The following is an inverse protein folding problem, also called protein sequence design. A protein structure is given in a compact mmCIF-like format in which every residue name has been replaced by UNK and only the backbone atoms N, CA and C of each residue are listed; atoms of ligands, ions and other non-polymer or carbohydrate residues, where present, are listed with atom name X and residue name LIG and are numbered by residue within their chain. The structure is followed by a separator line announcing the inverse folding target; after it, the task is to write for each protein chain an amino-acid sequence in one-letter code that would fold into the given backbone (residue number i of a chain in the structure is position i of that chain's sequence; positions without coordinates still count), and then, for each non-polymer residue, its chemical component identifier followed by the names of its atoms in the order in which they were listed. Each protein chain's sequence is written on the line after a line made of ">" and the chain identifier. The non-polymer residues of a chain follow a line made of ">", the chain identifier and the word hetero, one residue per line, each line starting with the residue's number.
data_IF_092330652302
#
_entry.id   IF_092330652302
#
_cell.length_a   1.000
_cell.length_b   1.000
_cell.length_c   1.000
_cell.angle_alpha   90.00
_cell.angle_beta   90.00
_cell.angle_gamma   90.00
#
_symmetry.space_group_name_H-M   'P 1'
#
loop_
_entity.id
_entity.type
_entity.pdbx_description
1 polymer ?
#
# COMPACT_ATOMS: atom_id res chain seq x y z
N UNK A 1 53.31 9.11 67.41
CA UNK A 1 54.65 8.82 66.44
C UNK A 1 53.72 9.32 65.03
N UNK A 2 53.31 9.67 64.22
CA UNK A 2 53.60 10.19 62.44
C UNK A 2 55.21 9.30 62.45
N UNK A 3 55.24 9.51 60.84
CA UNK A 3 54.66 10.33 59.75
C UNK A 3 54.61 9.62 58.31
N UNK A 4 54.14 9.65 57.52
CA UNK A 4 54.17 10.10 55.69
C UNK A 4 54.49 9.01 55.12
N UNK A 5 54.54 8.41 53.95
CA UNK A 5 53.89 9.29 52.46
C UNK A 5 53.25 9.19 51.40
N UNK A 6 52.29 9.40 51.06
CA UNK A 6 52.72 10.02 49.77
C UNK A 6 53.06 9.86 48.29
N UNK A 7 52.01 10.06 47.22
CA UNK A 7 52.85 10.18 45.85
C UNK A 7 51.88 8.91 44.95
N UNK A 8 50.85 9.91 44.63
CA UNK A 8 50.72 10.68 43.23
C UNK A 8 51.30 10.86 42.62
N UNK A 9 51.27 10.53 41.00
CA UNK A 9 52.14 10.05 39.82
C UNK A 9 51.27 11.16 38.70
N UNK A 10 51.30 11.51 37.69
CA UNK A 10 50.11 12.52 36.95
C UNK A 10 50.26 12.07 35.62
N UNK A 11 49.50 13.01 35.00
CA UNK A 11 49.82 12.86 33.64
C UNK A 11 49.97 12.19 32.40
N UNK A 12 49.18 11.75 31.39
CA UNK A 12 48.72 12.44 30.19
C UNK A 12 47.74 11.86 29.60
N UNK A 13 46.56 11.94 28.85
CA UNK A 13 45.64 11.55 27.97
C UNK A 13 46.49 11.00 26.80
N UNK A 14 45.84 10.55 25.54
CA UNK A 14 46.36 10.06 24.75
C UNK A 14 45.41 10.84 23.50
N UNK A 15 45.95 11.78 22.35
CA UNK A 15 46.04 12.29 21.68
C UNK A 15 45.83 11.37 20.37
N UNK A 16 44.64 10.72 19.43
CA UNK A 16 44.59 10.58 18.44
C UNK A 16 44.14 11.86 17.54
N UNK A 17 44.92 12.24 16.85
CA UNK A 17 44.56 13.20 15.58
C UNK A 17 43.49 12.93 14.79
N UNK A 18 42.90 14.10 14.56
CA UNK A 18 41.91 14.48 13.20
C UNK A 18 42.67 14.48 12.02
N UNK A 19 42.12 13.95 11.30
CA UNK A 19 42.48 13.89 9.73
C UNK A 19 41.23 13.52 8.67
N UNK A 20 40.77 14.94 8.71
CA UNK A 20 39.82 15.32 7.25
C UNK A 20 40.59 15.44 6.61
N UNK A 21 40.06 14.63 5.26
CA UNK A 21 40.39 15.24 3.59
C UNK A 21 39.70 16.36 3.13
N UNK A 22 40.18 17.17 2.27
CA UNK A 22 39.69 18.14 1.44
C UNK A 22 39.30 17.54 -0.24
N UNK A 23 37.82 17.94 -0.20
CA UNK A 23 37.58 17.67 -1.51
C UNK A 23 36.52 18.87 -2.06
N UNK A 24 37.33 19.92 -2.58
CA UNK A 24 37.08 20.15 -3.66
C UNK A 24 35.69 20.49 -4.27
N UNK A 25 35.19 21.36 -4.15
CA UNK A 25 33.62 21.71 -5.13
C UNK A 25 33.89 22.27 -6.61
N UNK A 26 32.88 21.76 -7.50
CA UNK A 26 33.47 22.45 -8.41
C UNK A 26 31.61 23.05 -9.01
N UNK A 27 31.66 24.46 -9.28
CA UNK A 27 30.79 25.03 -9.73
C UNK A 27 29.23 24.56 -10.69
N UNK A 28 28.32 25.40 -10.52
CA UNK A 28 27.25 25.56 -11.48
C UNK A 28 25.88 24.12 -11.52
N UNK A 29 25.14 24.26 -11.24
CA UNK A 29 23.89 24.77 -12.48
C UNK A 29 22.47 25.04 -11.28
N UNK A 30 22.02 25.98 -11.69
CA UNK A 30 20.94 26.22 -11.22
C UNK A 30 19.64 25.37 -11.92
N UNK A 31 18.63 24.42 -11.25
CA UNK A 31 17.59 24.24 -11.60
C UNK A 31 16.73 24.89 -11.00
N UNK A 32 15.77 25.15 -11.71
CA UNK A 32 14.55 25.76 -10.98
C UNK A 32 13.66 25.33 -9.99
N UNK A 33 13.44 25.85 -9.43
CA UNK A 33 12.44 24.92 -8.34
C UNK A 33 11.19 25.69 -8.64
N UNK A 34 10.19 24.08 -10.06
CA UNK A 34 8.83 24.13 -10.02
C UNK A 34 8.29 23.95 -8.66
N UNK A 35 7.87 24.79 -7.82
CA UNK A 35 6.61 24.40 -6.68
C UNK A 35 5.57 24.48 -7.37
N UNK A 36 4.87 22.80 -7.63
CA UNK A 36 4.05 22.81 -8.68
C UNK A 36 3.13 22.67 -7.10
N UNK A 37 2.03 23.47 -6.91
CA UNK A 37 1.40 23.37 -5.92
C UNK A 37 0.27 22.31 -6.03
N UNK A 38 -0.01 21.34 -4.96
CA UNK A 38 -0.51 20.10 -5.32
C UNK A 38 -2.35 21.05 -5.35
N UNK A 39 -2.94 20.31 -5.94
CA UNK A 39 -4.36 20.37 -6.74
C UNK A 39 -5.03 20.09 -5.60
N UNK A 40 -5.81 20.68 -5.51
CA UNK A 40 -7.51 20.76 -4.40
C UNK A 40 -8.07 19.29 -4.27
N UNK A 41 -8.22 18.23 -3.52
CA UNK A 41 -8.87 17.15 -2.74
C UNK A 41 -10.18 17.06 -3.35
N UNK A 42 -10.59 16.62 -4.99
CA UNK A 42 -11.93 16.20 -5.14
C UNK A 42 -12.74 15.67 -3.70
N UNK A 43 -13.81 17.21 -3.65
CA UNK A 43 -15.20 16.65 -3.15
C UNK A 43 -15.50 15.16 -3.22
N UNK A 44 -15.67 14.83 -1.96
CA UNK A 44 -16.28 13.33 -1.93
C UNK A 44 -18.14 13.55 -2.54
N UNK A 45 -18.53 13.01 -3.27
CA UNK A 45 -19.95 12.64 -2.94
C UNK A 45 -20.58 12.23 -1.83
N UNK A 46 -21.30 13.36 -1.28
CA UNK A 46 -22.34 13.26 -0.27
C UNK A 46 -23.06 11.67 -0.22
N UNK A 47 -23.10 10.79 0.48
CA UNK A 47 -24.22 9.28 0.71
C UNK A 47 -25.56 10.53 0.53
N UNK A 48 -26.40 9.23 -0.38
CA UNK A 48 -27.46 9.40 -0.68
C UNK A 48 -27.89 9.32 0.74
N UNK A 49 -29.11 10.03 1.39
CA UNK A 49 -30.12 10.33 2.23
C UNK A 49 -31.09 9.25 2.04
N UNK A 50 -31.04 8.45 2.83
CA UNK A 50 -32.45 7.55 2.57
C UNK A 50 -33.17 7.89 3.74
N UNK A 51 -34.58 8.38 3.50
CA UNK A 51 -35.29 8.49 4.44
C UNK A 51 -35.77 7.45 5.69
N UNK A 52 -36.10 7.86 6.72
CA UNK A 52 -37.04 6.74 8.12
C UNK A 52 -37.46 6.03 7.71
N UNK A 53 -37.56 4.65 8.12
CA UNK A 53 -38.48 3.30 7.75
C UNK A 53 -40.06 3.65 8.63
N UNK A 54 -40.94 3.68 7.38
CA UNK A 54 -42.01 3.49 7.29
C UNK A 54 -42.85 2.78 7.73
N UNK A 55 -43.05 2.35 8.84
CA UNK A 55 -44.33 1.19 9.33
C UNK A 55 -45.30 1.22 9.24
N UNK A 56 -45.49 0.26 8.01
CA UNK A 56 -46.77 0.35 7.33
C UNK A 56 -47.56 -1.02 8.77
N UNK A 57 -48.87 -0.77 8.62
CA UNK A 57 -49.31 -2.11 9.82
C UNK A 57 -49.67 -2.82 9.05
N UNK A 58 -49.63 -4.83 9.70
CA UNK A 58 -50.15 -5.69 9.35
C UNK A 58 -52.04 -5.52 8.49
N UNK A 59 -51.57 -6.23 7.66
CA UNK A 59 -53.21 -6.35 7.18
C UNK A 59 -53.69 -7.38 8.12
N UNK A 60 -54.55 -7.30 8.70
CA UNK A 60 -55.36 -8.23 9.35
C UNK A 60 -55.95 -9.81 8.83
N UNK A 61 -56.18 -10.56 8.98
CA UNK A 61 -56.35 -11.98 9.19
C UNK A 61 -57.56 -12.21 8.80
N UNK A 62 -57.78 -13.24 7.30
CA UNK A 62 -59.36 -13.45 7.31
C UNK A 62 -59.03 -15.33 6.91
N UNK A 63 -60.03 -15.57 8.23
CA UNK A 63 -59.75 -17.29 8.06
C UNK A 63 -60.45 -17.94 6.63
N UNK A 64 -59.94 -18.92 6.25
CA UNK A 64 -60.73 -19.91 5.57
C UNK A 64 -60.43 -21.61 6.19
N UNK A 65 -60.76 -22.85 6.07
CA UNK A 65 -60.74 -23.85 6.67
C UNK A 65 -60.96 -24.71 5.57
N UNK A 66 -59.40 -25.07 4.77
CA UNK A 66 -59.81 -26.24 4.60
C UNK A 66 -58.31 -27.30 4.41
N UNK A 67 -58.08 -28.22 4.28
CA UNK A 67 -57.46 -29.28 4.06
C UNK A 67 -56.50 -29.25 2.41
N UNK A 68 -55.54 -29.24 3.03
CA UNK A 68 -54.42 -30.02 2.46
C UNK A 68 -52.85 -29.80 2.85
N UNK A 69 -52.14 -30.77 3.24
CA UNK A 69 -51.15 -30.48 3.78
C UNK A 69 -49.78 -29.97 3.05
N UNK A 70 -49.33 -29.29 3.19
CA UNK A 70 -48.05 -28.38 2.34
C UNK A 70 -46.96 -29.20 2.42
N UNK A 71 -46.19 -29.41 1.42
CA UNK A 71 -44.75 -30.02 1.60
C UNK A 71 -43.95 -29.05 2.62
N UNK A 72 -43.61 -29.68 3.92
CA UNK A 72 -43.18 -29.48 4.77
C UNK A 72 -41.98 -28.01 4.14
N UNK A 73 -42.03 -26.84 4.32
CA UNK A 73 -40.61 -26.21 3.79
C UNK A 73 -39.34 -27.01 5.05
N UNK A 74 -38.31 -27.34 4.08
CA UNK A 74 -36.56 -27.70 4.30
C UNK A 74 -36.59 -26.28 5.09
N UNK A 75 -36.37 -26.45 6.37
CA UNK A 75 -35.65 -25.27 7.53
C UNK A 75 -34.54 -24.88 6.46
N UNK A 76 -35.03 -23.55 5.55
CA UNK A 76 -33.60 -22.46 5.04
C UNK A 76 -32.92 -22.69 5.96
N UNK A 77 -31.72 -23.08 5.84
CA UNK A 77 -30.87 -23.09 7.05
C UNK A 77 -29.84 -21.76 6.80
N UNK A 78 -30.91 -20.85 7.18
CA UNK A 78 -30.12 -19.15 7.01
C UNK A 78 -29.67 -19.03 8.26
N UNK A 79 -28.56 -20.11 9.04
CA UNK A 79 -27.64 -19.82 9.45
C UNK A 79 -26.57 -18.74 9.40
N UNK A 80 -26.65 -17.83 9.80
CA UNK A 80 -25.44 -16.43 9.42
C UNK A 80 -24.12 -17.25 9.50
N UNK A 81 -23.48 -17.26 8.27
CA UNK A 81 -22.24 -17.84 8.00
C UNK A 81 -21.33 -17.29 9.37
N UNK A 82 -20.74 -18.21 9.94
CA UNK A 82 -19.81 -17.88 11.32
C UNK A 82 -18.84 -16.77 10.48
N UNK A 83 -19.01 -15.39 11.52
CA UNK A 83 -17.67 -14.09 11.01
C UNK A 83 -17.07 -13.93 12.09
N UNK A 84 -16.17 -13.28 11.89
CA UNK A 84 -14.97 -13.14 12.76
C UNK A 84 -15.26 -12.62 13.98
N UNK A 85 -16.86 -11.95 14.08
CA UNK A 85 -16.74 -11.47 15.10
C UNK A 85 -18.15 -12.16 16.21
N UNK A 86 -18.50 -13.53 15.23
CA UNK A 86 -19.33 -14.68 15.63
C UNK A 86 -18.30 -15.37 17.17
N UNK A 87 -16.97 -15.31 16.83
CA UNK A 87 -15.61 -15.75 17.77
C UNK A 87 -16.26 -15.24 19.25
N UNK A 88 -15.65 -16.10 20.52
CA UNK A 88 -15.71 -15.76 21.69
C UNK A 88 -14.62 -14.70 21.77
N UNK A 89 -14.73 -13.76 22.48
CA UNK A 89 -13.94 -12.77 23.16
C UNK A 89 -12.03 -13.08 23.48
N UNK A 90 -12.22 -14.33 23.93
CA UNK A 90 -11.24 -15.45 24.22
C UNK A 90 -10.18 -15.58 23.25
N UNK A 91 -10.57 -16.22 22.15
CA UNK A 91 -9.70 -16.18 20.51
C UNK A 91 -9.79 -14.66 19.75
N UNK A 92 -10.60 -13.77 20.15
CA UNK A 92 -9.99 -12.40 19.55
C UNK A 92 -8.68 -12.22 20.27
N UNK A 93 -8.70 -12.16 21.96
CA UNK A 93 -7.49 -11.88 22.45
C UNK A 93 -6.14 -12.71 21.97
N UNK A 94 -6.68 -13.85 22.21
CA UNK A 94 -5.37 -15.03 21.28
C UNK A 94 -5.26 -14.62 20.08
N UNK A 95 -5.84 -14.32 18.93
CA UNK A 95 -5.29 -13.58 17.79
C UNK A 95 -4.84 -12.38 18.11
N UNK A 96 -5.07 -11.06 18.74
CA UNK A 96 -4.46 -10.33 19.00
C UNK A 96 -3.38 -10.38 19.29
N UNK A 97 -2.74 -11.08 20.23
CA UNK A 97 -1.71 -11.45 20.77
C UNK A 97 -0.28 -12.03 19.51
N UNK A 98 -1.03 -12.63 18.75
CA UNK A 98 -0.26 -13.21 17.57
C UNK A 98 -0.32 -12.71 16.55
N UNK A 99 -0.19 -11.09 16.35
CA UNK A 99 -0.53 -10.34 16.17
C UNK A 99 0.79 -9.25 15.84
N UNK A 100 1.84 -9.55 14.32
CA UNK A 100 2.68 -8.36 14.54
C UNK A 100 2.24 -6.56 14.59
N UNK A 101 2.59 -5.47 14.83
CA UNK A 101 2.46 -4.10 15.07
C UNK A 101 1.62 -3.41 14.07
N UNK A 102 1.95 -3.81 13.10
CA UNK A 102 1.33 -3.04 12.27
C UNK A 102 0.05 -3.76 12.02
N UNK A 103 -0.18 -4.93 12.47
CA UNK A 103 -1.62 -5.55 11.94
C UNK A 103 -2.75 -5.57 12.50
N UNK A 104 -1.76 -6.46 13.99
CA UNK A 104 -2.73 -5.37 15.49
C UNK A 104 -3.25 -3.82 15.52
N UNK A 105 -2.31 -3.16 14.67
CA UNK A 105 -2.93 -1.90 14.60
C UNK A 105 -3.99 -1.34 14.03
N UNK A 106 -3.82 -2.19 12.93
CA UNK A 106 -5.22 -2.25 11.52
C UNK A 106 -6.46 -3.10 11.94
N UNK A 107 -6.11 -4.10 13.29
CA UNK A 107 -7.77 -4.82 13.59
C UNK A 107 -8.23 -3.87 14.93
N UNK A 108 -7.33 -3.47 15.65
CA UNK A 108 -7.50 -1.88 16.52
C UNK A 108 -8.37 -1.27 16.01
N UNK A 109 -8.29 -0.39 14.63
CA UNK A 109 -8.84 0.61 13.80
C UNK A 109 -10.28 -0.15 12.91
N UNK A 110 -10.82 -1.76 13.15
CA UNK A 110 -11.55 -1.90 12.01
C UNK A 110 -13.02 -1.59 13.10
N UNK A 111 -13.28 -1.90 14.20
CA UNK A 111 -14.42 -1.72 15.03
C UNK A 111 -13.68 -0.95 16.53
N UNK A 112 -15.59 -0.73 17.12
CA UNK A 112 -14.93 -0.01 18.40
C UNK A 112 -14.47 -1.27 19.39
N UNK A 113 -15.24 -2.01 19.03
CA UNK A 113 -14.97 -3.84 20.26
C UNK A 113 -13.47 -3.99 20.11
N UNK A 114 -12.37 -3.77 18.64
CA UNK A 114 -11.23 -4.47 18.84
C UNK A 114 -10.66 -3.52 19.25
N UNK A 115 -11.25 -1.95 19.31
CA UNK A 115 -10.20 -0.64 19.76
C UNK A 115 -10.34 -0.81 20.80
N UNK A 116 -10.87 -1.17 21.76
CA UNK A 116 -10.79 -1.72 23.16
C UNK A 116 -10.32 -3.32 23.52
N UNK A 117 -10.43 -3.68 22.83
CA UNK A 117 -9.42 -5.34 23.19
C UNK A 117 -8.17 -5.53 22.67
N UNK A 118 -7.84 -5.40 22.11
CA UNK A 118 -6.44 -5.70 21.05
C UNK A 118 -5.36 -4.37 21.91
N UNK A 119 -4.52 -5.01 22.25
CA UNK A 119 -2.87 -3.88 22.85
C UNK A 119 -2.02 -3.74 21.82
N UNK A 120 -1.92 -2.63 21.73
CA UNK A 120 -0.64 -2.22 20.80
C UNK A 120 0.07 -1.16 22.08
N UNK A 121 0.49 -1.88 22.71
CA UNK A 121 1.72 -1.32 23.90
C UNK A 121 2.97 -1.42 23.06
N UNK A 122 3.97 -0.69 24.39
CA UNK A 122 5.57 -0.34 24.01
C UNK A 122 5.99 -1.61 23.49
N UNK A 123 5.91 -2.94 24.16
CA UNK A 123 6.68 -4.02 23.62
C UNK A 123 6.38 -4.39 22.26
N UNK A 124 4.93 -4.52 21.95
CA UNK A 124 4.83 -4.77 20.89
C UNK A 124 5.95 -3.95 19.34
N UNK A 125 5.65 -2.77 19.96
CA UNK A 125 6.01 -1.74 18.48
C UNK A 125 7.76 -2.07 18.97
N UNK A 126 8.31 -2.42 19.92
CA UNK A 126 9.91 -2.23 20.11
C UNK A 126 10.30 -3.62 19.40
N UNK A 127 9.57 -5.10 19.60
CA UNK A 127 9.29 -6.19 18.85
C UNK A 127 9.55 -6.07 17.51
N UNK A 128 8.85 -5.50 17.39
CA UNK A 128 8.65 -5.17 15.85
C UNK A 128 9.92 -4.46 15.07
N UNK A 129 10.41 -3.28 15.95
CA UNK A 129 11.38 -2.59 15.50
C UNK A 129 12.02 -3.67 15.44
N UNK A 130 12.98 -4.63 16.06
CA UNK A 130 13.64 -5.23 16.94
C UNK A 130 14.25 -6.43 15.25
N UNK A 131 12.92 -6.74 15.41
CA UNK A 131 13.17 -8.06 14.18
C UNK A 131 13.06 -7.26 12.56
N UNK A 132 12.57 -6.03 12.30
CA UNK A 132 13.16 -5.39 11.38
C UNK A 132 14.36 -5.07 10.98
N UNK A 133 14.98 -4.88 12.44
CA UNK A 133 16.41 -4.66 12.02
C UNK A 133 17.45 -5.65 11.61
N UNK A 134 16.66 -6.98 12.79
CA UNK A 134 17.11 -8.36 12.23
C UNK A 134 17.09 -8.51 11.09
N UNK A 135 16.12 -8.66 10.13
CA UNK A 135 16.06 -8.92 8.85
C UNK A 135 16.70 -8.05 8.17
N UNK A 136 17.33 -7.02 8.28
CA UNK A 136 18.27 -5.73 7.56
C UNK A 136 17.06 -5.09 6.55
N UNK A 137 16.12 -4.75 7.21
CA UNK A 137 14.97 -4.13 6.68
C UNK A 137 15.51 -2.70 6.80
N UNK A 138 15.00 -1.64 6.13
CA UNK A 138 14.75 -0.17 6.42
C UNK A 138 14.14 0.22 7.84
N UNK A 139 14.68 0.38 8.40
CA UNK A 139 14.63 0.99 10.00
C UNK A 139 14.54 2.23 9.73
N UNK A 140 13.57 3.23 10.54
CA UNK A 140 12.58 4.19 10.65
C UNK A 140 13.92 5.23 11.09
N UNK A 141 14.31 6.53 9.99
CA UNK A 141 15.46 7.16 10.37
C UNK A 141 15.28 8.35 10.91
N UNK A 142 14.42 8.05 11.82
CA UNK A 142 13.95 9.32 12.37
C UNK A 142 14.47 9.17 14.28
N UNK A 143 15.57 10.12 14.42
CA UNK A 143 16.10 10.14 15.97
C UNK A 143 15.13 10.14 17.13
N UNK A 144 13.81 10.42 17.05
CA UNK A 144 12.91 10.34 17.96
C UNK A 144 11.53 9.82 17.32
N UNK A 145 11.50 8.53 17.50
CA UNK A 145 10.30 7.38 17.69
C UNK A 145 9.76 7.59 18.86
N UNK A 146 8.83 8.00 18.84
CA UNK A 146 7.63 8.37 20.06
C UNK A 146 7.06 6.80 20.23
N UNK A 147 7.56 6.28 21.27
CA UNK A 147 6.64 4.84 21.72
C UNK A 147 5.38 4.93 22.69
N UNK A 148 5.09 6.34 22.90
CA UNK A 148 4.16 5.88 24.33
C UNK A 148 2.47 6.18 23.23
N UNK A 149 2.45 6.52 22.32
CA UNK A 149 1.11 6.12 21.29
C UNK A 149 1.15 5.83 20.28
N UNK A 150 -0.11 5.13 19.88
CA UNK A 150 0.19 5.02 18.07
C UNK A 150 0.31 6.14 17.04
N UNK A 151 -0.90 7.00 17.67
CA UNK A 151 -0.89 8.47 16.69
C UNK A 151 0.75 9.04 16.96
N UNK A 152 1.65 8.95 17.93
CA UNK A 152 3.02 9.12 18.25
C UNK A 152 4.03 8.63 17.00
N UNK A 153 4.36 6.91 17.22
CA UNK A 153 4.80 6.35 16.85
C UNK A 153 4.78 6.22 14.95
N UNK A 154 3.52 6.23 14.75
CA UNK A 154 3.15 6.38 13.39
C UNK A 154 3.28 7.67 12.65
N UNK A 155 4.16 8.43 13.68
CA UNK A 155 4.89 9.45 12.34
C UNK A 155 6.02 9.41 11.62
N UNK A 156 5.79 10.26 10.52
CA UNK A 156 7.23 10.34 10.12
C UNK A 156 7.70 9.57 9.39
N UNK A 157 8.97 8.67 9.27
CA UNK A 157 9.10 7.53 8.66
C UNK A 157 8.73 6.18 8.60
N UNK A 158 7.77 6.39 10.03
CA UNK A 158 6.87 4.90 10.41
C UNK A 158 5.71 4.97 9.13
N UNK A 159 5.11 6.11 9.08
CA UNK A 159 4.03 6.46 8.08
C UNK A 159 4.34 5.42 6.81
N UNK A 160 5.44 5.94 6.61
CA UNK A 160 5.64 5.79 4.99
C UNK A 160 5.86 4.35 4.70
N UNK A 161 6.90 3.51 6.04
CA UNK A 161 6.63 2.01 5.80
C UNK A 161 6.21 1.54 6.24
N UNK A 162 4.50 1.97 7.07
CA UNK A 162 3.14 1.38 7.30
C UNK A 162 2.74 1.51 5.45
N UNK A 163 2.76 2.52 4.94
CA UNK A 163 2.09 2.81 3.89
C UNK A 163 2.69 1.82 2.59
N UNK A 164 4.15 1.81 2.59
CA UNK A 164 4.81 1.04 1.51
C UNK A 164 4.34 -0.79 1.79
N UNK A 165 3.86 -1.23 2.83
CA UNK A 165 3.60 -2.34 3.41
C UNK A 165 1.86 -2.28 2.72
N UNK A 166 1.76 -1.62 2.86
CA UNK A 166 0.00 -1.57 1.85
C UNK A 166 0.09 -1.54 0.39
N UNK A 167 0.99 -1.00 0.19
CA UNK A 167 1.46 -0.94 -1.45
C UNK A 167 1.90 -2.77 -2.17
N UNK A 168 1.33 -3.00 -3.00
CA UNK A 168 1.81 -3.80 -3.81
C UNK A 168 3.25 -3.72 -4.50
N UNK A 169 3.83 -5.54 -3.63
CA UNK A 169 5.24 -5.30 -4.29
C UNK A 169 5.66 -4.90 -5.47
N UNK A 170 4.88 -5.72 -6.48
CA UNK A 170 4.72 -5.35 -8.20
C UNK A 170 4.88 -3.72 -8.36
N UNK A 171 3.82 -3.17 -7.92
CA UNK A 171 3.78 -1.49 -8.42
C UNK A 171 4.33 -0.35 -8.17
N UNK A 172 5.41 -0.11 -8.80
CA UNK A 172 6.69 0.79 -8.74
C UNK A 172 6.60 1.90 -7.78
N UNK A 173 7.14 2.01 -6.68
CA UNK A 173 7.24 2.69 -5.39
C UNK A 173 7.06 3.86 -5.84
N UNK A 174 6.63 4.81 -7.35
CA UNK A 174 7.45 6.22 -7.75
C UNK A 174 6.15 6.83 -6.88
N UNK A 175 6.72 8.16 -6.34
CA UNK A 175 5.28 9.13 -5.73
C UNK A 175 4.34 9.16 -6.68
N UNK A 176 3.05 8.57 -5.90
CA UNK A 176 1.74 8.77 -6.74
C UNK A 176 1.23 7.23 -7.26
N UNK A 177 2.09 6.39 -7.70
CA UNK A 177 1.88 5.28 -8.50
C UNK A 177 1.55 3.87 -7.72
N UNK A 178 1.91 4.22 -6.10
CA UNK A 178 1.34 2.83 -5.64
C UNK A 178 -0.38 2.34 -5.35
N UNK A 179 -0.51 1.40 -5.64
CA UNK A 179 -1.62 0.78 -5.60
C UNK A 179 -1.78 0.37 -3.96
N UNK A 180 -2.96 1.00 -3.47
CA UNK A 180 -3.54 0.31 -1.94
C UNK A 180 -4.36 -1.09 -2.25
N UNK A 181 -3.61 -1.87 -1.59
CA UNK A 181 -4.44 -3.50 -1.49
C UNK A 181 -5.46 -3.35 -0.54
N UNK A 182 -6.56 -2.97 -1.88
CA UNK A 182 -7.81 -3.53 -1.30
C UNK A 182 -8.50 -4.44 -1.45
N UNK A 183 -7.83 -5.61 -1.52
CA UNK A 183 -7.82 -7.18 -1.67
C UNK A 183 -8.44 -7.91 -3.09
N UNK A 184 -8.07 -6.97 -3.90
CA UNK A 184 -8.65 -7.46 -5.12
C UNK A 184 -7.32 -7.91 -5.93
N UNK A 185 -7.11 -8.95 -6.58
CA UNK A 185 -6.01 -10.30 -6.83
C UNK A 185 -5.36 -9.15 -8.25
N UNK A 186 -5.94 -8.12 -8.39
CA UNK A 186 -4.91 -7.30 -10.02
C UNK A 186 -5.55 -5.52 -9.18
N UNK A 187 -3.68 -5.40 -9.11
CA UNK A 187 -3.56 -4.14 -9.42
C UNK A 187 -3.61 -2.84 -10.85
N UNK A 188 -5.06 -2.54 -10.40
CA UNK A 188 -5.42 -1.62 -11.50
C UNK A 188 -4.84 -0.53 -12.12
N UNK A 189 -3.46 -0.38 -11.92
CA UNK A 189 -2.38 0.34 -12.45
C UNK A 189 -1.85 -0.30 -13.65
N UNK A 190 -1.26 -1.61 -13.33
CA UNK A 190 -0.79 -2.18 -14.26
C UNK A 190 -1.02 -2.74 -15.28
N UNK A 191 -2.85 -2.88 -15.63
CA UNK A 191 -3.94 -2.80 -16.61
C UNK A 191 -3.50 -1.76 -17.83
N UNK A 192 -3.50 -0.80 -16.48
CA UNK A 192 -3.50 0.76 -17.57
C UNK A 192 -2.31 1.15 -18.75
N UNK A 193 -0.85 0.30 -17.56
CA UNK A 193 0.15 0.61 -18.40
C UNK A 193 0.51 -0.28 -19.44
N UNK A 194 0.33 -1.83 -19.29
CA UNK A 194 -0.41 -2.54 -20.22
C UNK A 194 -0.51 -2.07 -21.28
N UNK A 195 -2.11 -1.87 -21.61
CA UNK A 195 -2.57 -1.43 -22.39
C UNK A 195 -2.63 -0.35 -23.41
N UNK A 196 -1.37 0.77 -22.64
CA UNK A 196 -0.96 2.28 -23.25
C UNK A 196 0.24 1.58 -23.89
N UNK A 197 1.21 0.63 -23.47
CA UNK A 197 2.37 0.38 -23.80
C UNK A 197 1.86 -0.31 -25.30
N UNK A 198 0.75 -1.33 -25.09
CA UNK A 198 0.27 -2.14 -26.38
C UNK A 198 -0.23 -1.27 -27.67
N UNK A 199 -0.99 -0.12 -27.02
CA UNK A 199 -1.44 0.45 -28.04
C UNK A 199 -0.03 1.76 -28.70
N UNK A 200 0.40 2.32 -28.06
CA UNK A 200 1.61 2.58 -28.40
C UNK A 200 2.66 1.82 -29.38
N UNK A 201 2.92 1.00 -29.35
CA UNK A 201 3.19 -0.32 -29.96
C UNK A 201 2.33 -0.72 -31.26
N UNK A 202 1.39 -0.75 -30.64
CA UNK A 202 0.45 -1.24 -32.11
C UNK A 202 0.69 -0.13 -33.26
N UNK A 203 0.37 1.38 -32.71
CA UNK A 203 0.65 2.82 -33.51
C UNK A 203 1.79 2.66 -34.27
N UNK A 204 3.04 2.42 -33.90
CA UNK A 204 4.42 2.68 -34.07
C UNK A 204 4.67 1.18 -35.02
N UNK A 205 4.08 0.19 -34.99
CA UNK A 205 3.66 -0.59 -35.87
C UNK A 205 3.22 -0.20 -36.91
N UNK A 206 2.23 0.08 -37.08
CA UNK A 206 1.51 0.64 -38.24
C UNK A 206 2.60 1.81 -38.81
N UNK A 207 2.75 2.79 -38.21
CA UNK A 207 3.61 3.89 -39.34
C UNK A 207 4.56 3.06 -39.95
N UNK A 208 5.53 1.97 -39.66
CA UNK A 208 6.26 1.63 -40.08
C UNK A 208 6.44 0.33 -41.31
N UNK A 209 4.68 -0.12 -41.07
CA UNK A 209 3.95 -0.92 -41.82
C UNK A 209 3.47 -0.27 -43.16
N UNK A 210 3.19 1.03 -43.14
CA UNK A 210 2.52 1.46 -43.72
C UNK A 210 3.62 2.25 -44.63
N UNK A 211 4.71 2.95 -44.09
CA UNK A 211 6.28 3.59 -44.74
C UNK A 211 6.79 1.78 -45.83
N UNK A 212 7.00 1.01 -45.20
CA UNK A 212 7.48 -0.22 -46.18
C UNK A 212 6.56 -0.36 -47.17
N UNK A 213 4.99 -0.25 -47.23
CA UNK A 213 4.33 -0.68 -47.98
C UNK A 213 4.03 0.37 -49.16
N UNK A 214 4.33 1.62 -48.96
CA UNK A 214 4.50 2.69 -49.30
C UNK A 214 6.01 2.69 -50.35
N UNK A 215 6.97 1.95 -49.86
CA UNK A 215 8.57 1.28 -50.57
C UNK A 215 8.17 0.62 -51.49
N UNK A 216 7.62 -0.51 -51.33
CA UNK A 216 7.60 -1.20 -51.67
C UNK A 216 6.70 -1.32 -53.70
N UNK A 217 5.70 -0.63 -53.17
CA UNK A 217 4.73 -0.24 -54.61
C UNK A 217 5.52 -0.39 -55.89
N UNK A 218 6.54 1.09 -55.79
CA UNK A 218 7.31 1.66 -57.00
C UNK A 218 8.41 0.62 -57.48
N UNK A 219 9.21 -0.22 -56.41
CA UNK A 219 9.44 -1.35 -56.53
C UNK A 219 8.83 -2.07 -57.46
N UNK A 220 8.06 -3.07 -56.97
CA UNK A 220 7.02 -3.85 -57.44
C UNK A 220 6.38 -3.17 -59.11
N UNK A 221 6.57 -1.81 -59.05
CA UNK A 221 5.85 -1.30 -59.96
C UNK A 221 6.97 -1.40 -61.17
N UNK A 222 8.16 -0.86 -60.70
CA UNK A 222 9.48 -1.04 -61.49
C UNK A 222 9.55 -2.30 -62.10
N UNK A 223 9.67 -3.33 -61.59
CA UNK A 223 10.04 -4.97 -61.72
C UNK A 223 8.73 -4.82 -62.68
N UNK A 224 7.25 -4.61 -62.60
CA UNK A 224 6.56 -5.28 -63.75
C UNK A 224 6.53 -4.66 -65.19
N UNK A 225 7.36 -3.42 -64.99
CA UNK A 225 7.80 -2.49 -66.36
C UNK A 225 8.54 -3.32 -66.97
N UNK A 226 9.80 -3.52 -66.00
CA UNK A 226 11.10 -4.19 -66.87
C UNK A 226 10.85 -5.63 -67.27
N UNK A 227 10.07 -6.23 -66.92
CA UNK A 227 9.09 -7.76 -67.13
C UNK A 227 8.57 -7.75 -68.19
N UNK A 228 7.72 -6.62 -68.22
CA UNK A 228 6.92 -6.55 -69.61
C UNK A 228 7.73 -5.65 -70.76
N UNK A 229 8.81 -4.73 -70.23
CA UNK A 229 9.86 -5.06 -71.65
C UNK A 229 10.70 -5.70 -71.94
N UNK A 230 11.36 -6.83 -70.98
CA UNK A 230 11.95 -8.24 -71.62
C UNK A 230 11.11 -9.38 -72.18
N UNK A 231 9.74 -9.29 -72.05
CA UNK A 231 9.06 -10.15 -72.66
C UNK A 231 8.23 -9.67 -74.39
N UNK A 232 8.56 -8.49 -74.16
CA UNK A 232 8.16 -8.23 -75.85
C UNK A 232 9.41 -8.14 -76.46
#
# INVERSE_FOLDING_TARGET
>A
MGPSAAADGPHAPFPFASATPPTTHPPHQAMLSLTRRPAPPRAFPKPPTTPPYELAPAPAQDSDPDSTWPPTPAPSDNRSKPTFLTLPPEIHVLISQHLIYPDALSLKHTSVYFYNLVDTGVKLKIDWLVERRRLHLECPNNQRCDLGSDLRFCRGSVRLLMQRRREHIECESRPGLGCLIYGTTTCAQSRQLKTRVRRWLRMRFTIEAWGLLVALVPLVLSWLVMYNFFLS
#
